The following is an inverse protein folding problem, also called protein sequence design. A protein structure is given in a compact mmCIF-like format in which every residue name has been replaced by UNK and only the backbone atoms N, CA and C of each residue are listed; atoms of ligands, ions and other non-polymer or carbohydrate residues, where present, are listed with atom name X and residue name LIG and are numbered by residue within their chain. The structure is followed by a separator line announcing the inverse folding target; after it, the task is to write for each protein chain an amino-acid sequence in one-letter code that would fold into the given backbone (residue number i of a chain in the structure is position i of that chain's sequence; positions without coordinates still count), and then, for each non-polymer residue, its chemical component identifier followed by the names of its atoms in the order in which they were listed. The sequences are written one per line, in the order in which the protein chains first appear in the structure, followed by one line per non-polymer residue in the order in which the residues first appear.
data_IF_137742496809
#
_entry.id   IF_137742496809
#
_cell.length_a   1.000
_cell.length_b   1.000
_cell.length_c   1.000
_cell.angle_alpha   90.00
_cell.angle_beta   90.00
_cell.angle_gamma   90.00
#
_symmetry.space_group_name_H-M   'P 1'
#
loop_
_entity.id
_entity.type
_entity.pdbx_description
1 polymer ?
#
# COMPACT_ATOMS: atom_id res chain seq x y z
N UNK A 1 47.03 -22.46 7.54
CA UNK A 1 46.77 -21.21 6.39
C UNK A 1 45.88 -21.26 6.39
N UNK A 2 44.37 -20.70 7.05
CA UNK A 2 43.05 -20.96 6.80
C UNK A 2 42.89 -19.68 5.77
N UNK A 3 42.51 -19.67 4.80
CA UNK A 3 42.01 -18.68 3.93
C UNK A 3 40.47 -18.58 3.90
N UNK A 4 40.44 -17.16 4.99
CA UNK A 4 38.90 -16.51 4.77
C UNK A 4 38.55 -15.83 3.55
N UNK A 5 37.86 -16.69 2.83
CA UNK A 5 36.53 -16.55 1.38
C UNK A 5 36.23 -15.18 2.41
N UNK A 6 36.58 -14.06 2.05
CA UNK A 6 35.25 -12.53 2.38
C UNK A 6 34.34 -12.70 1.23
N UNK A 7 33.24 -12.95 1.63
CA UNK A 7 32.05 -12.87 0.60
C UNK A 7 31.86 -11.10 0.50
N UNK A 8 32.10 -10.69 -0.48
CA UNK A 8 32.04 -9.48 -0.69
C UNK A 8 30.21 -9.27 -0.79
N UNK A 9 29.53 -8.72 0.30
CA UNK A 9 27.80 -8.62 -0.11
C UNK A 9 27.97 -7.31 -0.85
N UNK A 10 27.78 -7.72 -2.29
CA UNK A 10 27.68 -6.42 -3.15
C UNK A 10 26.01 -5.79 -2.85
N UNK A 11 26.64 -4.50 -2.10
CA UNK A 11 25.18 -3.91 -1.73
C UNK A 11 24.11 -3.56 -2.99
N UNK A 12 23.06 -4.18 -3.13
CA UNK A 12 22.64 -3.51 -4.12
C UNK A 12 22.21 -2.30 -4.33
N UNK A 13 22.29 -1.80 -5.64
CA UNK A 13 22.01 -0.55 -5.92
C UNK A 13 20.38 0.27 -5.62
N UNK A 14 20.51 0.84 -4.48
CA UNK A 14 19.76 1.40 -4.10
C UNK A 14 19.23 3.38 -4.19
N UNK A 15 19.33 2.98 -5.60
CA UNK A 15 18.49 4.23 -6.21
C UNK A 15 17.36 5.49 -5.82
N UNK A 16 16.43 4.41 -5.38
CA UNK A 16 15.22 5.33 -4.58
C UNK A 16 15.57 6.14 -3.16
N UNK A 17 16.22 5.43 -2.57
CA UNK A 17 16.59 5.81 -1.41
C UNK A 17 17.51 7.07 -1.06
N UNK A 18 18.42 6.60 -2.13
CA UNK A 18 19.54 8.08 -2.58
C UNK A 18 18.84 9.28 -3.05
N UNK A 19 17.46 9.16 -3.89
CA UNK A 19 17.21 10.02 -4.54
C UNK A 19 16.41 10.75 -3.80
N UNK A 20 15.51 10.26 -2.86
CA UNK A 20 14.18 10.93 -1.63
C UNK A 20 15.12 11.15 -0.82
N UNK A 21 16.16 10.44 -0.25
CA UNK A 21 17.21 10.70 0.74
C UNK A 21 16.29 11.25 2.22
N UNK A 22 16.22 12.38 2.18
CA UNK A 22 15.44 12.80 3.51
C UNK A 22 14.05 12.44 3.42
N UNK A 23 13.35 12.58 2.28
CA UNK A 23 11.76 12.23 2.67
C UNK A 23 11.84 10.53 2.63
N UNK A 24 12.78 9.61 2.48
CA UNK A 24 12.72 8.29 2.56
C UNK A 24 13.06 8.06 4.04
N UNK A 25 14.19 8.83 5.05
CA UNK A 25 14.30 8.51 6.22
C UNK A 25 12.77 8.91 7.07
N UNK A 26 12.08 10.46 6.31
CA UNK A 26 10.74 10.32 7.31
C UNK A 26 9.81 9.39 7.17
N UNK A 27 9.80 8.82 5.93
CA UNK A 27 8.56 8.02 5.90
C UNK A 27 9.00 6.22 6.58
N UNK A 28 10.31 6.27 6.52
CA UNK A 28 10.94 5.10 7.47
C UNK A 28 10.82 5.33 8.97
N UNK A 29 10.80 6.45 9.76
CA UNK A 29 10.31 6.59 11.11
C UNK A 29 8.88 6.64 11.07
N UNK A 30 7.90 6.97 10.65
CA UNK A 30 7.02 6.65 10.56
C UNK A 30 6.45 5.20 10.05
N UNK A 31 6.85 4.27 9.64
CA UNK A 31 6.75 3.14 9.49
C UNK A 31 7.41 2.41 10.75
N UNK A 32 8.31 2.58 11.17
CA UNK A 32 8.88 2.31 12.41
C UNK A 32 8.35 2.56 13.54
N UNK A 33 7.69 4.15 13.79
CA UNK A 33 6.74 4.40 15.14
C UNK A 33 5.78 3.63 15.36
N UNK A 34 4.89 3.15 13.93
CA UNK A 34 3.67 2.44 13.95
C UNK A 34 3.80 0.70 13.40
N UNK A 35 5.16 0.38 13.30
CA UNK A 35 5.34 -1.66 13.00
C UNK A 35 4.56 -2.38 14.16
N UNK A 36 4.79 -1.96 15.38
CA UNK A 36 4.17 -2.91 16.32
C UNK A 36 2.71 -2.95 16.04
N UNK A 37 2.49 -1.40 15.98
CA UNK A 37 0.57 -1.44 16.19
C UNK A 37 -0.20 -1.65 14.57
N UNK A 38 0.94 -1.99 13.78
CA UNK A 38 0.18 -2.64 12.15
C UNK A 38 0.21 -4.10 12.24
N UNK A 39 1.36 -4.25 12.88
CA UNK A 39 2.31 -6.01 12.47
C UNK A 39 0.87 -6.53 13.23
N UNK A 40 0.31 -6.05 14.36
CA UNK A 40 -0.81 -6.50 15.81
C UNK A 40 -2.07 -6.86 14.64
N UNK A 41 -2.22 -5.60 13.50
CA UNK A 41 -3.51 -5.89 12.79
C UNK A 41 -3.52 -6.79 11.37
N UNK A 42 -2.40 -6.45 10.45
CA UNK A 42 -1.47 -7.38 9.42
C UNK A 42 -2.28 -9.09 10.33
N UNK A 43 -1.32 -9.47 10.95
CA UNK A 43 -0.91 -10.37 11.76
C UNK A 43 -2.41 -11.36 12.09
N UNK A 44 -3.76 -10.36 12.66
CA UNK A 44 -4.89 -10.29 12.97
C UNK A 44 -5.54 -10.85 11.49
N UNK A 45 -5.31 -10.93 10.35
CA UNK A 45 -5.82 -11.17 8.77
C UNK A 45 -4.87 -12.59 8.15
N UNK A 46 -3.66 -12.53 9.11
CA UNK A 46 -2.46 -13.71 8.38
C UNK A 46 -1.85 -12.75 7.02
N UNK A 47 -1.86 -11.59 7.38
CA UNK A 47 -0.96 -10.76 5.77
C UNK A 47 0.71 -10.42 6.23
N UNK A 48 1.53 -10.56 5.89
CA UNK A 48 2.88 -10.21 6.22
C UNK A 48 2.88 -8.95 6.01
N UNK A 49 3.59 -8.13 7.22
CA UNK A 49 3.45 -6.67 7.68
C UNK A 49 4.51 -6.52 6.87
N UNK A 50 5.85 -6.93 6.76
CA UNK A 50 6.40 -6.68 5.82
C UNK A 50 6.24 -6.35 4.21
N UNK A 51 5.68 -7.44 3.53
CA UNK A 51 4.89 -7.21 2.76
C UNK A 51 3.89 -5.60 2.11
N UNK A 52 3.13 -5.82 3.84
CA UNK A 52 1.76 -4.81 3.71
C UNK A 52 2.96 -3.33 3.93
N UNK A 53 3.55 -3.63 4.38
CA UNK A 53 4.18 -1.88 4.62
C UNK A 53 5.09 -1.69 3.24
N UNK A 54 5.75 -2.39 2.35
CA UNK A 54 6.52 -2.35 1.34
C UNK A 54 5.32 -1.82 0.23
N UNK A 55 3.75 -2.14 0.43
CA UNK A 55 2.83 -1.71 -0.98
C UNK A 55 2.57 -0.53 -0.63
N UNK A 56 2.38 0.18 0.22
CA UNK A 56 2.03 1.32 1.02
C UNK A 56 3.34 2.21 1.40
N UNK A 57 4.69 2.09 1.48
CA UNK A 57 5.54 2.70 1.82
C UNK A 57 5.49 3.78 0.36
N UNK A 58 5.59 3.93 -0.76
CA UNK A 58 5.91 4.97 -2.08
C UNK A 58 4.46 6.05 -1.16
N UNK A 59 3.35 5.77 -1.08
CA UNK A 59 2.04 6.96 -0.72
C UNK A 59 3.00 7.23 0.54
N UNK A 60 3.30 6.70 1.76
CA UNK A 60 3.91 7.33 2.94
C UNK A 60 4.79 8.45 2.46
N UNK A 61 5.94 8.05 2.00
CA UNK A 61 6.61 8.75 1.28
C UNK A 61 5.99 10.17 0.38
N UNK A 62 5.09 10.22 -0.17
CA UNK A 62 4.34 10.92 -0.88
C UNK A 62 3.49 12.15 -0.06
N UNK A 63 2.64 10.97 0.97
CA UNK A 63 2.12 11.49 2.27
C UNK A 63 3.02 12.88 2.91
N UNK A 64 4.49 12.66 3.17
CA UNK A 64 5.09 13.66 3.95
C UNK A 64 4.97 15.09 3.13
N UNK A 65 4.45 15.20 2.24
CA UNK A 65 4.01 16.62 1.32
C UNK A 65 2.53 17.17 1.57
N UNK A 66 1.58 16.18 2.25
CA UNK A 66 0.61 16.68 1.96
C UNK A 66 -0.27 17.63 3.02
N UNK A 67 -0.47 18.40 3.00
CA UNK A 67 -0.63 19.59 4.45
C UNK A 67 -1.95 19.87 4.38
N UNK A 68 -2.92 19.32 2.88
CA UNK A 68 -3.96 20.28 2.73
C UNK A 68 -5.24 19.44 3.56
N UNK A 69 -5.63 20.03 5.11
CA UNK A 69 -6.66 18.91 5.74
C UNK A 69 -8.40 19.74 5.21
N UNK A 70 -8.19 21.19 4.59
CA UNK A 70 -9.61 21.87 4.72
C UNK A 70 -10.43 21.41 3.35
N UNK A 71 -9.13 20.99 1.99
CA UNK A 71 -10.12 20.45 0.83
C UNK A 71 -10.68 19.28 1.67
N UNK A 72 -10.11 18.10 1.67
CA UNK A 72 -10.56 16.94 2.62
C UNK A 72 -11.90 17.10 2.86
N UNK A 73 -12.10 17.91 3.46
CA UNK A 73 -13.68 18.40 4.25
C UNK A 73 -14.62 17.93 3.70
N UNK A 74 -14.71 18.92 2.15
CA UNK A 74 -15.69 19.22 1.28
C UNK A 74 -15.60 17.95 0.57
N UNK A 75 -14.72 17.15 0.09
CA UNK A 75 -14.83 16.09 -0.26
C UNK A 75 -15.31 14.61 0.08
N UNK A 76 -15.07 14.78 1.65
CA UNK A 76 -15.76 13.93 1.96
C UNK A 76 -17.12 13.94 2.65
N UNK A 77 -17.79 15.30 2.56
CA UNK A 77 -18.84 15.44 2.44
C UNK A 77 -19.41 15.47 0.67
N UNK A 78 -18.75 15.80 -0.15
CA UNK A 78 -19.46 15.43 -1.39
C UNK A 78 -19.83 13.50 -2.11
N UNK A 79 -18.58 12.98 -0.84
CA UNK A 79 -18.78 11.44 -1.39
C UNK A 79 -19.67 10.91 -0.26
N UNK A 80 -20.02 11.31 0.65
CA UNK A 80 -21.24 11.40 1.81
C UNK A 80 -22.30 10.89 0.49
N UNK A 81 -22.78 12.26 0.09
CA UNK A 81 -24.14 12.64 -0.66
C UNK A 81 -23.74 12.02 -2.13
N UNK A 82 -22.68 11.91 -2.69
CA UNK A 82 -23.31 11.62 -3.88
C UNK A 82 -22.20 10.38 -4.66
N UNK A 83 -22.00 9.97 -4.07
CA UNK A 83 -20.82 8.53 -3.87
C UNK A 83 -19.21 8.75 -4.19
N UNK A 84 -18.91 8.32 -5.27
CA UNK A 84 -17.48 8.09 -5.95
C UNK A 84 -17.62 8.84 -7.50
N UNK A 85 -19.17 8.72 -7.51
CA UNK A 85 -19.47 9.75 -8.96
C UNK A 85 -19.38 11.52 -8.77
N UNK A 86 -19.25 12.08 -7.59
CA UNK A 86 -19.45 13.03 -6.38
C UNK A 86 -17.85 13.41 -6.15
N UNK A 87 -17.09 12.71 -5.60
CA UNK A 87 -16.02 12.85 -5.36
C UNK A 87 -15.07 11.29 -4.62
N UNK A 88 -13.54 10.96 -5.63
CA UNK A 88 -13.07 10.15 -5.16
C UNK A 88 -11.83 10.37 -4.89
N UNK A 89 -11.39 10.49 -4.44
CA UNK A 89 -9.49 11.44 -3.27
C UNK A 89 -9.14 10.30 -2.31
N UNK A 90 -8.14 10.91 -2.46
CA UNK A 90 -6.52 9.76 -1.47
C UNK A 90 -7.18 10.20 -0.17
N UNK A 91 -7.05 9.01 0.87
CA UNK A 91 -7.09 9.79 2.12
C UNK A 91 -6.02 8.61 3.32
N UNK A 92 -6.32 9.40 3.88
CA UNK A 92 -5.32 8.96 5.28
C UNK A 92 -3.69 8.57 4.88
N UNK A 93 -3.13 8.18 5.79
CA UNK A 93 -1.31 8.09 5.65
C UNK A 93 -1.21 6.78 3.99
N UNK A 94 -2.07 6.00 3.96
CA UNK A 94 -1.88 5.14 2.80
C UNK A 94 -2.47 5.75 1.44
N UNK A 95 -3.31 7.22 1.29
CA UNK A 95 -3.48 7.64 0.15
C UNK A 95 -4.85 6.17 -0.45
N UNK A 96 -5.84 5.72 0.60
CA UNK A 96 -6.49 4.97 -0.05
C UNK A 96 -8.10 5.74 -0.71
N UNK A 97 -8.42 5.26 -1.84
CA UNK A 97 -9.53 6.00 -2.25
C UNK A 97 -10.55 5.17 -1.69
N UNK A 98 -11.64 6.13 -1.89
CA UNK A 98 -13.17 5.72 -1.54
C UNK A 98 -13.39 4.10 -2.86
N UNK A 99 -13.29 4.91 -4.11
CA UNK A 99 -13.24 3.71 -5.05
C UNK A 99 -12.54 2.42 -4.81
N UNK A 100 -11.42 2.54 -4.18
CA UNK A 100 -10.40 1.46 -3.74
C UNK A 100 -11.29 0.37 -2.64
N UNK A 101 -11.82 1.11 -1.56
CA UNK A 101 -12.31 0.80 -0.25
C UNK A 101 -13.46 -0.08 -0.83
N UNK A 102 -14.76 0.69 -1.55
CA UNK A 102 -15.61 0.06 -1.67
C UNK A 102 -15.56 -1.34 -2.77
N UNK A 103 -14.18 -1.24 -3.97
CA UNK A 103 -13.68 -2.79 -4.14
C UNK A 103 -13.96 -3.62 -3.62
N UNK A 104 -12.92 -3.43 -2.83
CA UNK A 104 -12.62 -4.43 -1.65
C UNK A 104 -13.22 -4.67 -0.76
N UNK A 105 -14.57 -3.81 0.01
CA UNK A 105 -15.85 -4.46 0.41
C UNK A 105 -16.14 -5.37 -0.40
N UNK A 106 -16.55 -5.13 -1.62
CA UNK A 106 -17.31 -5.82 -2.20
C UNK A 106 -16.53 -7.18 -2.50
N UNK A 107 -15.45 -7.34 -2.49
CA UNK A 107 -14.69 -8.83 -3.00
C UNK A 107 -14.75 -9.16 -1.52
N UNK A 108 -14.56 -8.90 -0.94
CA UNK A 108 -14.05 -9.50 0.58
C UNK A 108 -15.71 -9.90 1.03
N UNK A 109 -16.60 -9.11 1.01
CA UNK A 109 -18.36 -9.97 1.36
C UNK A 109 -18.33 -10.98 -0.21
N UNK A 110 -18.00 -11.47 -0.99
CA UNK A 110 -18.01 -12.27 -1.81
C UNK A 110 -17.00 -13.81 -1.52
N UNK A 111 -16.10 -13.32 -0.44
CA UNK A 111 -14.87 -14.48 -0.66
C UNK A 111 -15.61 -15.44 0.56
N UNK A 112 -15.26 -16.37 1.09
CA UNK A 112 -15.45 -17.01 2.25
C UNK A 112 -14.76 -16.67 3.48
N UNK A 113 -13.98 -15.68 3.42
CA UNK A 113 -12.72 -15.58 4.10
C UNK A 113 -13.17 -13.91 5.04
N UNK A 114 -14.62 -13.75 4.69
CA UNK A 114 -15.43 -12.97 5.13
C UNK A 114 -15.84 -13.78 6.74
N UNK A 115 -16.27 -14.49 6.30
CA UNK A 115 -16.43 -15.71 7.39
C UNK A 115 -15.74 -16.09 8.67
N UNK A 116 -14.63 -16.63 8.00
CA UNK A 116 -13.43 -16.89 8.05
C UNK A 116 -13.28 -16.30 9.22
N UNK A 117 -13.26 -14.44 9.39
CA UNK A 117 -12.31 -13.79 10.31
C UNK A 117 -13.36 -12.92 10.29
N UNK A 118 -14.32 -13.62 10.36
CA UNK A 118 -15.84 -12.42 11.32
C UNK A 118 -15.78 -10.92 10.66
N UNK A 119 -15.18 -10.51 9.70
CA UNK A 119 -15.16 -9.53 9.37
C UNK A 119 -15.94 -8.97 7.98
N UNK A 120 -17.17 -8.06 8.48
CA UNK A 120 -18.24 -8.08 7.59
C UNK A 120 -18.63 -6.50 7.20
N UNK A 121 -18.80 -6.25 5.72
CA UNK A 121 -18.80 -4.77 5.17
C UNK A 121 -20.19 -4.30 5.08
N UNK A 122 -20.64 -3.28 5.39
CA UNK A 122 -22.00 -2.86 4.64
C UNK A 122 -21.94 -2.38 3.43
N UNK A 123 -22.80 -3.14 2.74
CA UNK A 123 -22.06 -2.83 0.81
C UNK A 123 -23.97 -1.69 0.29
N UNK A 124 -24.57 -1.29 1.19
CA UNK A 124 -25.58 -0.42 0.79
C UNK A 124 -24.95 0.67 0.42
N UNK A 125 -25.56 1.46 -0.28
CA UNK A 125 -25.28 2.96 -1.21
C UNK A 125 -26.10 3.88 -0.27
N UNK A 126 -26.07 3.97 0.72
CA UNK A 126 -26.43 5.06 1.54
C UNK A 126 -25.57 6.21 2.32
N UNK A 127 -26.23 7.20 2.56
CA UNK A 127 -24.78 8.19 3.09
C UNK A 127 -24.67 7.67 4.60
N UNK A 128 -25.20 6.93 4.97
CA UNK A 128 -24.49 6.63 6.58
C UNK A 128 -23.79 5.21 6.50
N UNK A 129 -24.14 4.48 5.55
CA UNK A 129 -22.65 3.59 4.85
C UNK A 129 -21.40 4.19 4.43
N UNK A 130 -21.68 5.48 3.70
CA UNK A 130 -20.49 5.72 3.08
C UNK A 130 -19.35 6.57 4.18
N UNK A 131 -20.32 7.46 5.15
CA UNK A 131 -19.67 8.00 6.27
C UNK A 131 -19.10 7.16 6.96
N UNK A 132 -19.35 5.91 7.09
CA UNK A 132 -18.62 4.54 8.00
C UNK A 132 -17.30 4.75 7.15
N UNK A 133 -17.66 4.38 5.72
CA UNK A 133 -16.20 4.16 5.13
C UNK A 133 -15.33 5.08 5.16
N UNK A 134 -15.56 6.43 5.04
CA UNK A 134 -15.04 7.54 5.49
C UNK A 134 -14.41 7.51 6.80
N UNK A 135 -15.02 7.72 7.69
CA UNK A 135 -14.21 7.17 8.96
C UNK A 135 -13.14 6.02 9.22
N UNK A 136 -13.33 5.17 8.39
CA UNK A 136 -12.78 3.59 8.32
C UNK A 136 -11.32 4.07 7.85
N UNK A 137 -11.39 5.05 6.13
CA UNK A 137 -10.18 5.36 5.76
C UNK A 137 -9.57 6.27 6.36
N UNK A 138 -10.14 7.11 7.15
CA UNK A 138 -9.37 8.28 8.30
C UNK A 138 -8.78 7.76 9.62
N UNK A 139 -9.22 6.53 9.71
CA UNK A 139 -8.33 5.69 10.72
C UNK A 139 -7.30 4.70 10.36
N UNK A 140 -5.93 5.11 11.06
CA UNK A 140 -5.13 3.99 10.29
C UNK A 140 -4.98 2.58 10.65
N UNK A 141 -5.95 1.97 11.60
CA UNK A 141 -6.09 1.14 12.09
C UNK A 141 -6.88 0.26 10.86
N UNK A 142 -7.87 0.74 10.43
CA UNK A 142 -9.11 0.67 9.56
C UNK A 142 -8.17 0.57 8.26
N UNK A 143 -7.44 1.39 8.00
CA UNK A 143 -6.05 1.78 6.79
C UNK A 143 -5.69 0.09 6.65
N UNK A 144 -5.00 -0.33 7.74
CA UNK A 144 -4.28 -1.57 7.75
C UNK A 144 -5.24 -2.90 7.24
N UNK A 145 -6.20 -2.78 8.49
CA UNK A 145 -7.16 -3.87 8.08
C UNK A 145 -7.88 -3.92 5.86
N UNK A 146 -8.27 -2.75 5.67
CA UNK A 146 -8.16 -2.12 4.55
C UNK A 146 -7.00 -3.47 3.42
N UNK A 147 -5.66 -2.94 3.79
CA UNK A 147 -4.47 -3.56 3.29
C UNK A 147 -4.32 -4.95 3.21
N UNK A 148 -4.67 -5.48 4.28
CA UNK A 148 -4.56 -6.86 4.52
C UNK A 148 -5.80 -7.10 3.91
N UNK A 149 -6.97 -7.30 4.09
CA UNK A 149 -7.75 -7.45 3.45
C UNK A 149 -7.59 -7.58 1.57
N UNK A 150 -7.33 -6.49 1.06
CA UNK A 150 -6.89 -6.45 -0.35
C UNK A 150 -5.53 -7.51 -0.84
N UNK A 151 -4.48 -8.00 0.23
CA UNK A 151 -3.38 -8.67 0.36
C UNK A 151 -4.43 -10.08 -0.19
N UNK A 152 -5.14 -10.11 1.31
CA UNK A 152 -5.49 -11.63 1.13
C UNK A 152 -6.53 -12.32 0.07
N UNK A 153 -7.27 -10.91 -0.71
CA UNK A 153 -7.59 -11.44 -1.51
C UNK A 153 -7.53 -11.60 -3.55
N UNK A 154 -6.24 -10.78 -3.15
CA UNK A 154 -4.92 -10.94 -4.06
C UNK A 154 -4.36 -12.30 -4.53
N UNK A 155 -4.01 -12.83 -3.24
CA UNK A 155 -3.61 -14.07 -3.05
C UNK A 155 -4.94 -15.44 -2.88
N UNK A 156 -6.23 -14.81 -2.26
CA UNK A 156 -7.31 -16.21 -3.25
C UNK A 156 -7.67 -15.88 -4.44
N UNK A 157 -7.60 -14.73 -4.81
CA UNK A 157 -7.86 -14.63 -6.76
C UNK A 157 -6.87 -15.37 -7.42
N UNK A 158 -5.49 -14.73 -6.77
CA UNK A 158 -4.34 -15.75 -7.83
C UNK A 158 -3.44 -16.16 -7.24
N UNK A 159 -3.70 -17.60 -6.95
CA UNK A 159 -2.32 -18.00 -5.90
C UNK A 159 -0.90 -18.15 -6.39
N UNK A 160 -0.80 -17.93 -7.93
CA UNK A 160 0.84 -17.69 -8.41
C UNK A 160 1.24 -16.76 -7.85
N UNK A 161 0.81 -15.20 -7.35
CA UNK A 161 1.19 -14.21 -6.57
C UNK A 161 1.65 -14.89 -5.76
N UNK A 162 1.16 -15.91 -4.72
CA UNK A 162 1.78 -15.92 -3.40
C UNK A 162 2.93 -17.06 -3.35
N UNK A 163 2.78 -17.67 -4.71
CA UNK A 163 4.00 -18.23 -4.80
C UNK A 163 5.31 -18.01 -5.54
N UNK A 164 5.31 -16.78 -6.60
CA UNK A 164 6.29 -15.90 -6.70
C UNK A 164 7.39 -15.67 -5.30
N UNK A 165 8.68 -15.13 -5.98
CA UNK A 165 9.36 -14.65 -5.10
C UNK A 165 8.93 -13.60 -4.35
N UNK A 166 9.56 -13.33 -3.00
CA UNK A 166 8.66 -12.04 -2.42
C UNK A 166 8.87 -10.58 -3.08
N UNK A 167 10.06 -10.35 -3.65
CA UNK A 167 10.34 -9.09 -4.70
C UNK A 167 8.97 -9.28 -5.84
N UNK A 168 8.86 -10.31 -6.39
CA UNK A 168 7.85 -10.26 -7.29
C UNK A 168 6.35 -10.03 -6.40
N UNK A 169 6.04 -10.87 -5.57
CA UNK A 169 5.02 -10.57 -5.05
C UNK A 169 5.02 -8.82 -4.55
N UNK A 170 5.82 -8.31 -4.08
CA UNK A 170 5.43 -6.76 -3.61
C UNK A 170 5.00 -6.12 -4.89
N UNK A 171 5.97 -6.77 -6.00
CA UNK A 171 6.03 -5.95 -7.05
C UNK A 171 4.58 -6.10 -8.16
N UNK A 172 3.64 -7.08 -7.96
CA UNK A 172 2.31 -7.33 -8.30
C UNK A 172 1.63 -6.94 -7.20
N UNK A 173 1.57 -6.93 -6.19
CA UNK A 173 0.64 -6.65 -5.34
C UNK A 173 0.83 -4.84 -5.17
N UNK A 174 2.17 -4.49 -4.75
CA UNK A 174 1.71 -3.19 -5.42
C UNK A 174 1.41 -2.25 -6.37
N UNK A 175 1.97 -2.74 -7.19
CA UNK A 175 0.88 -2.28 -8.68
C UNK A 175 -0.44 -2.16 -8.45
N UNK A 176 -0.51 -3.38 -8.25
CA UNK A 176 -2.32 -3.32 -8.15
C UNK A 176 -3.03 -2.67 -6.87
N UNK A 177 -2.12 -2.19 -6.05
CA UNK A 177 -2.94 -1.35 -5.56
C UNK A 177 -2.90 0.39 -6.15
N UNK A 178 -1.77 0.41 -6.54
CA UNK A 178 -1.25 1.81 -7.30
C UNK A 178 -2.64 2.09 -8.01
N UNK A 179 -2.80 0.81 -9.35
CA UNK A 179 -3.41 0.65 -10.39
C UNK A 179 -4.85 0.51 -10.64
N UNK A 180 -4.88 -1.12 -10.20
CA UNK A 180 -6.30 -1.59 -10.37
C UNK A 180 -6.28 -2.83 -10.19
N UNK A 181 -6.73 -3.02 -8.81
CA UNK A 181 -6.94 -3.92 -8.08
C UNK A 181 -7.53 -5.37 -8.74
N UNK A 182 -8.55 -5.13 -9.84
CA UNK A 182 -9.42 -6.37 -10.58
C UNK A 182 -8.17 -6.56 -11.84
N UNK A 183 -7.08 -6.19 -12.10
CA UNK A 183 -6.19 -6.23 -13.69
C UNK A 183 -5.31 -7.58 -13.27
N UNK A 184 -5.43 -8.00 -14.74
CA UNK A 184 -4.62 -9.06 -14.77
C UNK A 184 -3.25 -9.37 -14.52
N UNK A 185 -2.91 -10.82 -13.79
CA UNK A 185 -1.26 -10.73 -13.62
C UNK A 185 -0.51 -10.34 -14.99
N UNK A 186 -0.17 -10.33 -16.07
CA UNK A 186 -0.28 -9.94 -17.19
C UNK A 186 -0.28 -8.61 -17.28
N UNK A 187 -0.99 -8.02 -16.80
CA UNK A 187 -1.08 -6.89 -17.13
C UNK A 187 -0.31 -6.05 -16.13
N UNK A 188 -0.56 -6.13 -14.77
CA UNK A 188 0.63 -6.35 -13.90
C UNK A 188 1.87 -5.88 -14.04
N UNK A 189 2.34 -6.73 -14.65
CA UNK A 189 3.50 -7.59 -15.32
C UNK A 189 4.14 -6.18 -16.14
N UNK A 190 3.57 -5.80 -17.00
CA UNK A 190 4.14 -4.70 -17.69
C UNK A 190 3.84 -3.59 -17.01
N UNK A 191 2.54 -3.03 -15.93
CA UNK A 191 2.24 -2.01 -15.13
C UNK A 191 3.43 -2.11 -14.24
N UNK A 192 4.43 -2.91 -14.01
CA UNK A 192 5.16 -2.27 -12.56
C UNK A 192 6.07 -2.12 -12.88
N UNK A 193 6.75 -2.11 -14.27
CA UNK A 193 8.02 -1.21 -14.39
C UNK A 193 7.31 0.17 -15.48
N UNK A 194 6.16 1.07 -15.56
CA UNK A 194 5.93 1.92 -15.66
C UNK A 194 5.89 3.04 -15.22
N UNK A 195 6.52 4.16 -15.03
CA UNK A 195 6.73 4.84 -14.48
C UNK A 195 5.66 6.11 -14.69
N UNK A 196 5.09 6.18 -13.42
CA UNK A 196 3.44 6.60 -13.10
C UNK A 196 3.04 7.20 -12.05
N UNK A 197 4.35 6.89 -11.09
CA UNK A 197 4.17 7.49 -9.63
C UNK A 197 5.01 8.82 -9.43
N UNK A 198 3.89 9.54 -9.07
CA UNK A 198 5.09 11.06 -8.64
C UNK A 198 5.03 11.34 -7.31
N UNK A 199 6.03 12.03 -6.73
CA UNK A 199 5.62 12.53 -5.08
C UNK A 199 5.47 14.34 -5.11
N UNK A 200 5.08 14.70 -6.20
CA UNK A 200 4.62 16.36 -6.18
C UNK A 200 3.14 16.31 -6.21
N UNK A 201 2.81 17.45 -5.13
CA UNK A 201 1.37 17.39 -5.03
C UNK A 201 0.48 17.53 -6.12
N UNK A 202 1.05 18.93 -7.04
CA UNK A 202 0.50 19.12 -7.91
C UNK A 202 1.66 19.29 -9.23
N UNK A 203 1.24 18.22 -10.35
CA UNK A 203 2.12 17.59 -11.11
C UNK A 203 2.18 19.09 -12.28
N UNK A 204 3.42 18.98 -12.58
CA UNK A 204 4.18 20.21 -13.64
C UNK A 204 4.70 19.46 -14.58
N UNK A 205 5.10 20.23 -15.71
CA UNK A 205 6.26 20.13 -16.95
C UNK A 205 7.22 19.59 -16.22
N UNK A 206 7.85 19.59 -15.18
CA UNK A 206 8.97 19.43 -14.12
C UNK A 206 9.08 17.91 -13.65
N UNK A 207 7.55 17.64 -13.36
CA UNK A 207 7.28 16.87 -12.52
C UNK A 207 8.36 15.27 -13.08
N UNK A 208 8.92 14.58 -12.04
CA UNK A 208 9.33 13.10 -12.54
C UNK A 208 8.49 12.07 -12.17
N UNK A 209 8.63 11.62 -12.78
CA UNK A 209 7.71 9.86 -12.51
C UNK A 209 8.93 8.74 -12.56
N UNK A 210 8.19 7.85 -11.64
CA UNK A 210 8.57 6.43 -10.87
C UNK A 210 8.12 5.25 -11.29
N UNK A 211 8.01 3.72 -11.33
CA UNK A 211 7.45 3.07 -11.04
C UNK A 211 7.54 2.58 -9.76
N UNK A 212 5.94 2.77 -9.20
CA UNK A 212 5.72 2.69 -8.16
C UNK A 212 5.88 1.25 -7.12
N UNK A 213 6.29 0.44 -7.94
CA UNK A 213 6.73 -1.44 -7.52
C UNK A 213 7.62 -1.29 -7.41
N UNK A 214 8.46 -0.10 -8.12
CA UNK A 214 9.87 -0.43 -7.67
C UNK A 214 10.55 0.33 -6.27
N UNK A 215 9.67 1.19 -6.15
CA UNK A 215 10.28 1.69 -4.86
C UNK A 215 9.73 0.66 -3.44
N UNK A 216 8.43 -0.18 -4.21
CA UNK A 216 7.84 -0.68 -2.90
C UNK A 216 9.21 -1.88 -2.60
N UNK A 217 9.35 -2.85 -3.59
CA UNK A 217 10.82 -3.93 -3.91
C UNK A 217 12.02 -3.06 -3.01
N UNK A 218 12.20 -2.00 -3.21
CA UNK A 218 13.48 -1.19 -3.06
C UNK A 218 13.54 -1.60 -1.14
N UNK A 219 12.22 -1.05 -1.07
CA UNK A 219 11.94 -0.26 0.47
C UNK A 219 11.85 -1.89 1.64
N UNK A 220 11.79 -3.21 0.80
CA UNK A 220 11.67 -4.28 1.25
C UNK A 220 13.16 -5.10 1.45
N UNK A 221 13.80 -5.01 0.29
CA UNK A 221 15.39 -5.03 0.25
C UNK A 221 16.06 -4.46 1.84
N UNK A 222 15.87 -3.15 1.73
CA UNK A 222 16.39 -2.46 2.93
C UNK A 222 15.80 -3.10 4.25
N UNK A 223 15.11 -3.30 4.36
CA UNK A 223 14.30 -3.65 5.40
C UNK A 223 14.56 -5.26 6.04
N UNK A 224 15.19 -5.84 5.18
CA UNK A 224 15.52 -7.56 5.40
C UNK A 224 17.27 -6.93 5.64
N UNK A 225 17.91 -6.24 4.88
CA UNK A 225 18.95 -5.64 5.25
C UNK A 225 19.68 -5.95 6.64
N UNK A 226 18.47 -4.33 7.04
CA UNK A 226 18.78 -4.49 8.08
C UNK A 226 18.41 -5.14 9.40
N UNK A 227 17.56 -6.02 9.40
CA UNK A 227 17.06 -7.08 10.34
C UNK A 227 18.32 -7.94 10.54
N UNK A 228 19.25 -8.44 9.34
CA UNK A 228 20.11 -9.06 9.33
C UNK A 228 21.24 -8.74 10.25
N UNK A 229 21.31 -7.69 10.65
CA UNK A 229 22.26 -7.05 11.59
C UNK A 229 21.80 -6.47 12.70
N UNK A 230 20.35 -6.78 13.27
CA UNK A 230 20.53 -6.64 14.95
C UNK A 230 20.16 -8.22 15.66
N UNK A 231 20.49 -9.24 14.91
CA UNK A 231 20.91 -10.59 15.09
C UNK A 231 22.18 -10.66 15.43
#
# INVERSE_FOLDING_TARGET
MLLTCGVAVVSAAQPYRRQFDDQWKKADEVVLQHHESWETVFSSLDADSRVCEAIVFPEILRWSKVKDLFEQAALKDRYIKEGTAGADFSIGLFQMKPSFAEKVEKAWMKSPLCREYGLFFDLQDTDHARSRRIERLSDRNWQCVYLAVFVRLMYEREPLIAAMPEDEQISMLATAYNRDFHAPVDSLRRWARVPTFHLDILPSKSTQYYPYAAIAVERNKISMETSLFVE
#
